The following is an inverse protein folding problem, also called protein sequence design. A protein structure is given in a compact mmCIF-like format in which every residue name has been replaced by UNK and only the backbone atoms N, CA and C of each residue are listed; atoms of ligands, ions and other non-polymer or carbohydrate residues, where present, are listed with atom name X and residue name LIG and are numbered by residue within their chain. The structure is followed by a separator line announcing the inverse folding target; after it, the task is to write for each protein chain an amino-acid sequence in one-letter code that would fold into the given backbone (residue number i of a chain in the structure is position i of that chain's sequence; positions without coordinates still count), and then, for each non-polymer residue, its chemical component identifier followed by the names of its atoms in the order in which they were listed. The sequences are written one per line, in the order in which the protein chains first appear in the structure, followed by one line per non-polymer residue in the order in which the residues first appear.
data_IF_356584418931
#
_entry.id   IF_356584418931
#
_cell.length_a   1.000
_cell.length_b   1.000
_cell.length_c   1.000
_cell.angle_alpha   90.00
_cell.angle_beta   90.00
_cell.angle_gamma   90.00
#
_symmetry.space_group_name_H-M   'P 1'
#
loop_
_entity.id
_entity.type
_entity.pdbx_description
1 polymer ?
#
# COMPACT_ATOMS: atom_id res chain seq x y z
N UNK A 1 -40.16 -3.77 2.40
CA UNK A 1 -39.27 -3.96 3.12
C UNK A 1 -38.35 -3.82 2.10
N UNK A 2 -37.15 -3.09 2.00
CA UNK A 2 -35.82 -2.77 1.55
C UNK A 2 -34.94 -3.68 2.29
N UNK A 3 -34.73 -4.82 1.66
CA UNK A 3 -33.71 -5.91 2.33
C UNK A 3 -32.26 -5.23 2.49
N UNK A 4 -31.80 -4.92 3.33
CA UNK A 4 -30.81 -4.55 3.96
C UNK A 4 -29.59 -5.27 3.87
N UNK A 5 -28.92 -4.75 2.69
CA UNK A 5 -27.41 -5.89 2.10
C UNK A 5 -26.62 -5.77 3.17
N UNK A 6 -26.05 -6.40 3.89
CA UNK A 6 -24.76 -6.08 4.66
C UNK A 6 -23.58 -6.95 3.76
N UNK A 7 -22.83 -6.14 3.48
CA UNK A 7 -21.40 -6.96 2.65
C UNK A 7 -20.02 -6.92 3.99
N UNK A 8 -19.60 -8.05 4.17
CA UNK A 8 -18.23 -8.01 4.38
C UNK A 8 -17.41 -7.70 3.93
N UNK A 9 -17.08 -6.50 4.63
CA UNK A 9 -15.80 -5.59 3.48
C UNK A 9 -14.49 -5.71 3.38
N UNK A 10 -13.99 -6.98 4.03
CA UNK A 10 -13.22 -8.50 3.78
C UNK A 10 -13.17 -8.65 2.21
N UNK A 11 -14.48 -8.76 1.84
CA UNK A 11 -14.97 -9.44 0.44
C UNK A 11 -14.62 -8.90 -0.87
N UNK A 12 -14.91 -7.62 -0.38
CA UNK A 12 -14.43 -6.47 -1.44
C UNK A 12 -12.94 -5.58 -1.31
N UNK A 13 -12.32 -6.48 -1.11
CA UNK A 13 -10.60 -5.42 -0.80
C UNK A 13 -10.35 -6.35 -2.28
N UNK A 14 -9.56 -5.62 -3.19
CA UNK A 14 -9.20 -5.56 -4.11
C UNK A 14 -7.79 -6.16 -4.18
N UNK A 15 -7.67 -7.65 -4.98
CA UNK A 15 -6.02 -7.74 -4.98
C UNK A 15 -5.17 -7.53 -5.68
N UNK A 16 -3.85 -7.22 -5.28
CA UNK A 16 -3.09 -6.47 -6.47
C UNK A 16 -2.46 -7.95 -7.11
N UNK A 17 -2.14 -8.11 -8.56
CA UNK A 17 -1.53 -9.39 -8.88
C UNK A 17 -0.48 -9.18 -8.52
N UNK A 18 0.56 -10.08 -8.20
CA UNK A 18 1.82 -10.80 -7.68
C UNK A 18 2.75 -11.27 -9.17
N UNK A 19 2.17 -11.13 -10.11
CA UNK A 19 2.61 -11.82 -11.37
C UNK A 19 3.32 -10.31 -12.12
N UNK A 20 4.67 -9.95 -11.51
CA UNK A 20 5.05 -8.74 -12.33
C UNK A 20 6.63 -9.47 -12.90
N UNK A 21 7.26 -8.44 -13.72
CA UNK A 21 8.67 -8.65 -14.02
C UNK A 21 9.71 -8.53 -12.47
N UNK A 22 10.23 -9.64 -12.20
CA UNK A 22 10.99 -9.76 -10.65
C UNK A 22 12.09 -8.59 -11.17
N UNK A 23 12.16 -7.96 -12.11
CA UNK A 23 14.06 -7.59 -12.42
C UNK A 23 13.62 -5.76 -12.32
N UNK A 24 11.49 -5.76 -12.41
CA UNK A 24 11.48 -4.40 -12.22
C UNK A 24 9.90 -4.00 -11.49
N UNK A 25 9.97 -3.60 -10.07
CA UNK A 25 11.04 -3.53 -9.42
C UNK A 25 11.73 -5.15 -8.59
N UNK A 26 13.03 -5.26 -8.21
CA UNK A 26 13.92 -5.90 -7.72
C UNK A 26 13.57 -5.69 -6.10
N UNK A 27 12.38 -6.36 -5.35
CA UNK A 27 11.77 -6.05 -4.08
C UNK A 27 13.01 -7.38 -2.80
N UNK A 28 13.49 -8.06 -3.69
CA UNK A 28 14.13 -9.21 -3.01
C UNK A 28 15.21 -8.22 -2.14
N UNK A 29 15.65 -7.15 -2.71
CA UNK A 29 17.33 -6.62 -2.33
C UNK A 29 16.06 -5.59 -0.43
N UNK A 30 15.03 -5.60 -0.42
CA UNK A 30 14.65 -4.79 0.50
C UNK A 30 13.63 -5.43 1.65
N UNK A 31 14.16 -7.28 0.74
CA UNK A 31 13.33 -8.46 2.13
C UNK A 31 13.90 -8.16 3.49
N UNK A 32 15.68 -7.78 3.74
CA UNK A 32 15.74 -7.63 5.11
C UNK A 32 15.13 -6.21 5.35
N UNK A 33 15.44 -5.40 5.02
CA UNK A 33 14.99 -4.03 5.25
C UNK A 33 13.31 -4.03 5.89
N UNK A 34 12.70 -5.16 4.93
CA UNK A 34 11.56 -4.63 5.47
C UNK A 34 11.03 -5.98 6.41
N UNK A 35 12.13 -6.77 6.86
CA UNK A 35 11.88 -7.79 7.97
C UNK A 35 12.41 -7.06 9.57
N UNK A 36 13.14 -6.05 9.18
CA UNK A 36 13.90 -5.53 10.60
C UNK A 36 13.04 -4.23 10.95
N UNK A 37 12.30 -3.48 9.78
CA UNK A 37 10.89 -2.94 10.18
C UNK A 37 9.70 -3.10 10.65
N UNK A 38 9.25 -4.58 10.07
CA UNK A 38 8.39 -4.98 10.49
C UNK A 38 8.19 -6.19 11.79
N UNK A 39 9.33 -6.72 11.99
CA UNK A 39 10.04 -7.93 12.86
C UNK A 39 9.06 -8.83 12.46
N UNK A 40 7.91 -9.84 13.27
CA UNK A 40 7.12 -10.54 13.07
C UNK A 40 5.86 -10.27 12.44
N UNK A 41 5.29 -8.87 12.47
CA UNK A 41 4.32 -8.76 11.85
C UNK A 41 4.39 -8.59 10.41
N UNK A 42 4.15 -10.00 9.71
CA UNK A 42 3.45 -10.70 8.63
C UNK A 42 2.58 -9.42 7.60
N UNK A 43 1.59 -9.11 8.09
CA UNK A 43 0.48 -8.36 7.57
C UNK A 43 0.99 -6.71 7.41
N UNK A 44 1.82 -6.58 8.18
CA UNK A 44 2.92 -5.36 7.54
C UNK A 44 3.48 -5.33 6.21
N UNK A 45 4.49 -6.36 6.61
CA UNK A 45 5.33 -6.83 5.48
C UNK A 45 4.41 -7.05 3.69
N UNK A 46 3.54 -8.14 3.89
CA UNK A 46 2.42 -7.67 2.51
C UNK A 46 1.86 -6.67 2.49
N UNK A 47 1.44 -5.94 2.86
CA UNK A 47 0.94 -4.61 3.07
C UNK A 47 2.21 -3.39 2.03
N UNK A 48 3.28 -3.27 2.77
CA UNK A 48 4.50 -3.10 2.15
C UNK A 48 4.51 -3.44 0.55
N UNK A 49 5.17 -4.54 0.58
CA UNK A 49 5.03 -5.86 -0.86
C UNK A 49 3.83 -5.55 -1.90
N UNK A 50 2.56 -5.37 -1.01
CA UNK A 50 1.54 -5.28 -2.16
C UNK A 50 1.51 -3.99 -2.68
N UNK A 51 1.73 -2.59 -2.08
CA UNK A 51 1.45 -1.49 -2.64
C UNK A 51 2.73 -1.32 -3.34
N UNK A 52 3.62 -1.80 -3.10
CA UNK A 52 4.94 -1.35 -3.77
C UNK A 52 4.95 -2.16 -5.34
N UNK A 53 4.84 -3.05 -5.68
CA UNK A 53 4.10 -4.26 -6.46
C UNK A 53 3.07 -3.65 -7.12
N UNK A 54 2.06 -2.83 -6.50
CA UNK A 54 0.84 -2.36 -7.53
C UNK A 54 1.27 -1.07 -7.94
N UNK A 55 2.15 -0.12 -6.98
CA UNK A 55 2.72 1.40 -7.32
C UNK A 55 3.54 1.22 -8.74
N UNK A 56 4.77 0.04 -8.58
CA UNK A 56 5.82 -0.10 -9.14
C UNK A 56 5.94 -1.15 -10.63
N UNK A 57 5.04 -2.18 -10.47
CA UNK A 57 5.30 -2.64 -11.54
C UNK A 57 5.11 -2.78 -12.95
N UNK A 58 4.18 -1.78 -13.34
CA UNK A 58 3.71 -1.33 -14.55
C UNK A 58 2.54 -1.96 -15.11
N UNK A 59 2.25 -2.81 -14.08
CA UNK A 59 1.08 -3.53 -14.59
C UNK A 59 -0.84 -2.42 -14.74
N UNK A 60 -0.42 -1.92 -13.59
CA UNK A 60 -1.49 -0.39 -13.10
C UNK A 60 -0.94 0.62 -14.07
N UNK A 61 -1.95 1.43 -14.55
CA UNK A 61 -1.81 3.11 -14.79
C UNK A 61 -2.38 3.70 -13.63
N UNK A 62 -3.69 2.89 -13.30
CA UNK A 62 -4.79 3.82 -12.70
C UNK A 62 -5.27 2.84 -11.31
N UNK A 63 -5.78 3.18 -10.35
CA UNK A 63 -7.01 2.59 -9.55
C UNK A 63 -7.99 1.88 -10.37
N UNK A 64 -8.54 2.21 -11.76
CA UNK A 64 -9.59 1.88 -12.67
C UNK A 64 -9.02 0.10 -13.36
N UNK A 65 -8.10 0.35 -13.50
CA UNK A 65 -7.25 -0.94 -14.04
C UNK A 65 -6.72 -2.33 -13.01
N UNK A 66 -6.98 -1.59 -11.84
CA UNK A 66 -7.13 -2.63 -10.85
C UNK A 66 -8.33 -3.18 -10.31
N UNK A 67 -9.37 -2.13 -10.30
CA UNK A 67 -10.59 -2.54 -10.30
C UNK A 67 -11.18 -2.83 -11.35
N UNK A 68 -10.68 -3.17 -12.67
CA UNK A 68 -11.40 -4.15 -13.93
C UNK A 68 -11.02 -5.60 -13.74
N UNK A 69 -9.31 -5.56 -13.32
CA UNK A 69 -9.19 -6.91 -12.70
C UNK A 69 -9.66 -7.68 -12.34
N UNK A 70 -9.94 -7.00 -10.90
CA UNK A 70 -10.92 -7.50 -9.96
C UNK A 70 -12.42 -7.47 -10.06
N UNK A 71 -12.95 -6.97 -10.96
CA UNK A 71 -14.13 -7.12 -11.12
C UNK A 71 -14.69 -8.09 -12.05
N UNK A 72 -13.69 -9.03 -12.63
CA UNK A 72 -13.70 -10.16 -13.37
C UNK A 72 -13.54 -11.26 -12.42
N UNK A 73 -12.81 -11.14 -11.42
CA UNK A 73 -12.52 -12.26 -10.72
C UNK A 73 -13.41 -12.27 -9.56
N UNK A 74 -13.68 -11.44 -8.85
CA UNK A 74 -14.32 -11.28 -7.75
C UNK A 74 -16.45 -10.82 -7.83
N UNK A 75 -16.52 -11.85 -7.28
CA UNK A 75 -18.43 -11.84 -7.41
C UNK A 75 -19.13 -10.74 -6.63
N UNK A 76 -18.59 -10.42 -5.56
CA UNK A 76 -18.82 -10.08 -4.25
C UNK A 76 -18.70 -8.15 -4.66
N UNK A 77 -18.09 -7.94 -5.83
CA UNK A 77 -18.04 -6.30 -6.25
C UNK A 77 -19.25 -6.57 -6.86
N UNK A 78 -20.06 -7.62 -8.06
CA UNK A 78 -20.54 -7.84 -9.03
C UNK A 78 -22.35 -7.56 -8.21
N UNK A 79 -22.10 -8.04 -6.45
CA UNK A 79 -23.16 -8.09 -5.95
C UNK A 79 -23.42 -6.75 -5.38
N UNK A 80 -22.72 -5.97 -5.22
CA UNK A 80 -22.28 -4.23 -4.98
C UNK A 80 -22.93 -3.68 -5.32
N UNK A 81 -22.19 -3.34 -6.15
CA UNK A 81 -22.56 -2.71 -7.77
C UNK A 81 -23.41 -3.26 -8.55
N UNK A 82 -23.99 -2.32 -9.39
CA UNK A 82 -25.20 -2.47 -10.48
C UNK A 82 -24.21 -3.27 -11.56
N UNK A 83 -22.90 -1.97 -11.89
CA UNK A 83 -21.63 -2.33 -12.95
C UNK A 83 -20.82 -1.41 -12.86
N UNK A 84 -19.88 -2.13 -13.90
CA UNK A 84 -18.43 -1.53 -13.73
C UNK A 84 -18.39 0.03 -13.42
N UNK A 85 -18.93 0.87 -14.01
CA UNK A 85 -19.20 2.32 -14.18
C UNK A 85 -19.62 2.65 -13.06
N UNK A 86 -20.68 2.29 -11.84
CA UNK A 86 -21.10 2.65 -11.08
C UNK A 86 -19.82 2.93 -9.68
N UNK A 87 -19.38 1.84 -9.95
CA UNK A 87 -18.18 1.43 -8.83
C UNK A 87 -16.68 2.54 -9.43
N UNK A 88 -16.67 3.33 -10.55
CA UNK A 88 -16.00 4.14 -10.93
C UNK A 88 -16.36 5.18 -10.52
N UNK A 89 -17.88 5.20 -10.47
CA UNK A 89 -17.81 6.53 -9.90
C UNK A 89 -17.95 7.12 -8.17
N UNK A 90 -17.88 5.62 -7.93
CA UNK A 90 -16.86 6.14 -6.32
C UNK A 90 -15.73 6.24 -6.40
N UNK A 91 -15.31 5.92 -7.10
CA UNK A 91 -13.42 6.25 -7.15
C UNK A 91 -13.23 7.67 -6.62
N UNK A 92 -12.28 7.76 -5.39
CA UNK A 92 -12.07 9.36 -5.31
C UNK A 92 -11.42 9.82 -6.46
N UNK A 93 -10.00 9.03 -6.64
CA UNK A 93 -8.93 9.57 -7.26
C UNK A 93 -8.57 8.94 -9.05
N UNK A 94 -10.01 8.35 -9.74
CA UNK A 94 -9.73 8.24 -10.77
C UNK A 94 -8.64 8.65 -11.73
N UNK A 95 -8.48 7.64 -12.21
CA UNK A 95 -7.04 8.40 -13.58
C UNK A 95 -5.74 8.37 -13.14
N UNK A 96 -5.70 8.06 -11.69
CA UNK A 96 -4.24 7.88 -10.91
C UNK A 96 -4.16 6.63 -10.14
N UNK A 97 -2.77 6.35 -9.83
CA UNK A 97 -2.19 5.10 -8.87
C UNK A 97 -2.29 5.48 -7.04
N UNK A 98 -3.87 5.44 -7.24
CA UNK A 98 -4.51 5.32 -5.79
C UNK A 98 -4.93 4.20 -5.07
N UNK A 99 -4.53 3.98 -3.93
CA UNK A 99 -5.42 2.92 -3.23
C UNK A 99 -5.61 3.53 -1.34
N UNK A 100 -6.55 2.44 -1.07
CA UNK A 100 -6.66 2.31 0.18
C UNK A 100 -6.38 1.26 0.90
N UNK A 101 -5.40 1.45 2.10
CA UNK A 101 -4.90 0.43 3.12
C UNK A 101 -5.80 0.20 4.42
N UNK A 102 -6.51 -0.86 4.43
CA UNK A 102 -7.37 -1.12 5.72
C UNK A 102 -6.51 -1.91 6.50
N UNK A 103 -5.73 -0.98 7.67
CA UNK A 103 -5.82 -1.43 8.81
C UNK A 103 -6.29 -1.39 10.14
N UNK A 104 -6.05 -2.52 10.69
CA UNK A 104 -7.32 -2.02 12.33
C UNK A 104 -6.34 -1.11 13.30
N UNK A 105 -6.71 -0.50 14.30
CA UNK A 105 -6.08 0.44 15.08
C UNK A 105 -5.07 -0.51 15.69
N UNK A 106 -3.92 -0.07 16.63
CA UNK A 106 -2.81 -1.06 17.16
C UNK A 106 -1.92 -2.06 16.28
N UNK A 107 -2.12 -2.01 14.94
CA UNK A 107 -1.18 -2.53 14.05
C UNK A 107 -0.12 -1.66 13.30
N UNK A 108 0.24 -0.62 14.09
CA UNK A 108 1.52 0.05 13.36
C UNK A 108 1.60 0.63 12.26
N UNK A 109 0.10 0.78 11.74
CA UNK A 109 0.63 2.06 10.20
C UNK A 109 1.17 2.64 9.93
N UNK A 110 1.98 3.48 11.25
CA UNK A 110 2.88 3.82 10.63
C UNK A 110 4.04 3.45 9.98
N UNK A 111 4.08 2.21 10.49
CA UNK A 111 5.58 1.74 10.29
C UNK A 111 5.25 1.34 8.46
N UNK A 112 4.18 0.62 8.13
CA UNK A 112 3.78 0.38 7.05
C UNK A 112 4.29 2.00 6.07
N UNK A 113 3.43 2.96 6.37
CA UNK A 113 3.86 4.08 5.79
C UNK A 113 5.10 4.39 5.60
N UNK A 114 6.16 4.43 6.57
CA UNK A 114 7.83 4.65 6.82
C UNK A 114 8.10 3.77 5.65
N UNK A 115 7.86 2.30 5.74
CA UNK A 115 8.13 1.49 4.67
C UNK A 115 8.49 1.97 3.41
N UNK A 116 7.02 1.70 3.05
CA UNK A 116 6.72 1.99 1.99
C UNK A 116 7.35 3.97 0.72
N UNK A 117 7.43 4.62 1.73
CA UNK A 117 8.08 5.75 2.00
C UNK A 117 10.06 5.64 1.62
N UNK A 118 10.05 5.01 2.59
CA UNK A 118 11.86 4.64 1.97
C UNK A 118 11.95 3.98 0.75
N UNK A 119 11.32 2.72 0.74
CA UNK A 119 11.59 1.83 -0.57
C UNK A 119 11.14 2.48 -1.71
N UNK A 120 10.42 3.53 -1.63
CA UNK A 120 9.98 4.09 -2.91
C UNK A 120 11.16 5.34 -3.39
N UNK A 121 11.55 5.98 -2.29
CA UNK A 121 12.78 7.24 -2.43
C UNK A 121 14.12 5.65 -2.99
N UNK A 122 14.07 4.98 -1.89
CA UNK A 122 15.56 4.37 -1.81
C UNK A 122 15.72 3.82 -3.96
N UNK A 123 14.35 2.89 -4.08
CA UNK A 123 14.05 2.47 -5.57
C UNK A 123 14.16 4.11 -6.94
N UNK A 124 14.40 5.10 -6.47
CA UNK A 124 13.94 6.26 -6.86
C UNK A 124 13.20 6.00 -8.21
N UNK A 125 11.63 6.12 -7.49
CA UNK A 125 10.68 6.02 -7.91
C UNK A 125 9.89 7.32 -7.75
N UNK A 126 10.24 8.15 -6.51
CA UNK A 126 9.95 8.95 -6.28
C UNK A 126 11.22 9.96 -5.76
N UNK A 127 11.31 11.56 -5.60
CA UNK A 127 12.06 12.40 -4.93
C UNK A 127 11.84 12.64 -3.34
N UNK A 128 10.46 12.70 -3.13
CA UNK A 128 9.93 13.00 -2.09
C UNK A 128 9.09 12.39 -1.68
N UNK A 129 8.28 11.97 -0.18
CA UNK A 129 7.39 11.35 -0.06
C UNK A 129 6.12 12.36 1.13
N UNK A 130 5.15 12.84 0.88
CA UNK A 130 4.05 13.68 1.95
C UNK A 130 3.36 12.93 2.99
N UNK A 131 3.31 13.19 3.98
CA UNK A 131 2.48 12.40 4.58
C UNK A 131 1.40 13.60 5.54
N UNK A 132 -0.14 13.47 4.96
CA UNK A 132 -0.80 13.94 5.66
C UNK A 132 -1.92 13.48 6.52
N UNK A 133 -2.12 14.35 7.87
CA UNK A 133 -2.60 13.57 8.98
C UNK A 133 -3.72 14.61 9.04
N UNK A 134 -4.42 14.56 10.14
CA UNK A 134 -5.48 15.57 10.72
C UNK A 134 -5.46 16.42 12.02
N UNK A 135 -4.16 16.18 12.61
CA UNK A 135 -3.88 17.20 13.36
C UNK A 135 -2.66 17.16 14.29
N UNK A 136 -2.14 18.34 14.35
CA UNK A 136 -1.07 18.61 14.92
C UNK A 136 -0.01 17.65 15.96
N UNK A 137 -0.98 16.82 16.96
CA UNK A 137 -0.09 15.83 18.05
C UNK A 137 -0.02 14.39 16.74
N UNK A 138 -1.21 13.99 15.92
CA UNK A 138 -0.47 13.09 15.06
C UNK A 138 0.51 13.54 14.49
N UNK A 139 0.56 14.49 13.98
CA UNK A 139 1.85 14.78 13.10
C UNK A 139 3.31 14.87 13.99
N UNK A 140 3.51 15.55 14.70
CA UNK A 140 4.45 15.33 15.90
C UNK A 140 4.21 14.36 16.23
N UNK A 141 4.00 12.78 16.22
CA UNK A 141 4.05 11.72 17.05
C UNK A 141 4.53 10.69 15.66
N UNK A 142 4.15 10.97 14.32
CA UNK A 142 4.45 10.43 13.07
C UNK A 142 6.03 11.11 13.00
N UNK A 143 6.26 12.40 13.34
CA UNK A 143 7.54 13.01 12.88
C UNK A 143 8.93 12.33 14.00
N UNK A 144 8.29 12.21 14.86
CA UNK A 144 9.12 11.59 16.36
C UNK A 144 9.94 9.82 15.97
N UNK A 145 8.60 9.26 15.70
CA UNK A 145 8.69 8.00 15.23
C UNK A 145 9.48 7.65 13.45
N UNK A 146 9.35 8.59 12.64
CA UNK A 146 10.14 8.44 11.45
C UNK A 146 11.22 8.46 11.53
N UNK A 147 11.31 10.40 12.79
CA UNK A 147 12.88 10.34 12.79
C UNK A 147 14.17 9.52 13.24
N UNK A 148 13.34 8.63 14.88
CA UNK A 148 13.82 7.32 15.03
C UNK A 148 14.28 6.55 14.55
N UNK A 149 13.02 5.89 13.11
CA UNK A 149 13.32 4.66 12.41
C UNK A 149 14.48 5.24 11.78
N UNK A 150 14.22 6.79 10.86
CA UNK A 150 15.35 6.80 10.23
C UNK A 150 17.03 6.94 10.87
N UNK A 151 16.85 7.08 12.20
CA UNK A 151 17.97 7.43 12.81
C UNK A 151 18.54 6.00 13.62
N UNK A 152 17.67 4.88 13.02
CA UNK A 152 18.54 3.72 13.44
C UNK A 152 19.12 3.08 12.93
N UNK A 153 20.60 2.74 13.44
CA UNK A 153 21.92 2.16 12.57
C UNK A 153 21.42 0.59 11.99
N UNK A 154 20.56 0.49 12.89
CA UNK A 154 20.60 -1.93 12.62
C UNK A 154 19.49 -1.21 11.54
N UNK A 155 17.99 -0.56 10.93
CA UNK A 155 17.51 -0.26 10.01
C UNK A 155 18.57 0.36 8.63
N UNK A 156 19.05 1.19 9.36
CA UNK A 156 19.96 1.85 8.13
C UNK A 156 20.88 0.85 7.28
N UNK A 157 21.34 -0.18 7.80
CA UNK A 157 22.27 -1.16 7.50
C UNK A 157 22.10 -2.45 6.95
N UNK A 158 20.46 -2.03 6.80
CA UNK A 158 19.45 -2.99 6.02
C UNK A 158 18.92 -2.60 4.28
N UNK A 159 18.78 -1.19 4.43
CA UNK A 159 18.82 -0.44 2.64
C UNK A 159 19.97 -0.87 2.20
N UNK A 160 19.48 -1.34 0.80
CA UNK A 160 19.96 -1.47 -0.21
C UNK A 160 21.08 -0.33 -0.59
N UNK A 161 22.61 -1.01 -1.44
CA UNK A 161 24.03 -0.18 -1.06
C UNK A 161 23.35 1.09 -2.27
N UNK A 162 21.98 0.23 -3.05
CA UNK A 162 22.39 0.82 -4.49
C UNK A 162 21.16 2.03 -4.01
N UNK A 163 20.20 2.45 -3.01
CA UNK A 163 19.46 3.03 -2.52
C UNK A 163 19.54 4.61 -2.38
N UNK A 164 20.86 4.94 -2.69
CA UNK A 164 21.38 5.95 -1.85
C UNK A 164 21.95 7.13 -3.59
#
# INVERSE_FOLDING_TARGET
MLEIKTYNTKDLVLEVNKSYDPIRPDLSKWDRFIDVLCGDRQYQKEAIENVIIYLTSGRYKSIEDLVKENWVKNPELRNRYRDINEYFHHLQLSGKLSATIDLATGTGKSYVIYGIAQIMIGLGFVDKALVLCPSLTIEKGLMEKFTSLSGDSKLRQTIPEEAG
#
